data_IF_608064019580
#
_entry.id   IF_608064019580
#
_cell.length_a   1.000
_cell.length_b   1.000
_cell.length_c   1.000
_cell.angle_alpha   90.00
_cell.angle_beta   90.00
_cell.angle_gamma   90.00
#
_symmetry.space_group_name_H-M   'P 1'
#
loop_
_entity.id
_entity.type
_entity.pdbx_description
1 polymer ?
#
# COMPACT_ATOMS: atom_id res chain seq x y z
N UNK A 1 -20.54 6.59 25.79
CA UNK A 1 -19.74 7.56 26.17
C UNK A 1 -20.14 8.36 26.92
N UNK A 2 -18.86 8.77 27.65
CA UNK A 2 -19.14 10.07 28.84
C UNK A 2 -19.24 11.38 27.81
N UNK A 3 -20.23 11.55 28.46
CA UNK A 3 -20.79 13.21 27.73
C UNK A 3 -19.49 14.41 27.86
N UNK A 4 -18.88 14.40 28.65
CA UNK A 4 -17.44 14.85 28.28
C UNK A 4 -16.48 15.15 27.26
N UNK A 5 -16.57 13.64 26.58
CA UNK A 5 -15.65 13.47 25.51
C UNK A 5 -16.14 14.52 24.13
N UNK A 6 -17.31 15.03 24.22
CA UNK A 6 -18.55 15.47 23.25
C UNK A 6 -17.76 17.11 23.50
N UNK A 7 -17.52 17.43 24.46
CA UNK A 7 -17.49 19.21 24.83
C UNK A 7 -15.90 19.28 25.06
N UNK A 8 -14.97 18.59 24.84
CA UNK A 8 -14.05 18.53 24.48
C UNK A 8 -12.99 18.38 23.16
N UNK A 9 -13.84 17.98 22.33
CA UNK A 9 -13.70 17.37 21.03
C UNK A 9 -14.69 18.05 19.93
N UNK A 10 -13.47 18.56 19.22
CA UNK A 10 -14.61 19.51 17.91
C UNK A 10 -15.00 18.84 17.12
N UNK A 11 -16.78 18.77 17.28
CA UNK A 11 -17.69 17.55 16.80
C UNK A 11 -17.24 17.34 15.13
N UNK A 12 -16.39 18.35 14.65
CA UNK A 12 -15.96 18.16 12.96
C UNK A 12 -15.10 16.87 13.05
N UNK A 13 -14.20 17.15 13.97
CA UNK A 13 -13.27 16.16 14.05
C UNK A 13 -13.54 14.55 14.34
N UNK A 14 -14.52 14.55 15.17
CA UNK A 14 -14.91 12.72 15.31
C UNK A 14 -15.54 12.65 14.32
N UNK A 15 -16.45 13.34 13.38
CA UNK A 15 -17.28 12.77 12.36
C UNK A 15 -16.31 12.34 11.24
N UNK A 16 -15.13 13.07 11.05
CA UNK A 16 -14.52 12.78 9.54
C UNK A 16 -13.49 11.59 10.23
N UNK A 17 -13.44 11.53 11.34
CA UNK A 17 -12.03 10.17 11.87
C UNK A 17 -13.18 9.12 11.74
N UNK A 18 -14.51 9.18 12.27
CA UNK A 18 -15.31 8.50 11.74
C UNK A 18 -15.91 7.77 10.24
N UNK A 19 -16.20 8.85 9.50
CA UNK A 19 -15.77 8.41 8.44
C UNK A 19 -14.84 7.97 7.38
N UNK A 20 -13.62 8.74 7.72
CA UNK A 20 -12.43 8.03 7.06
C UNK A 20 -12.25 6.68 7.42
N UNK A 21 -12.61 6.26 8.93
CA UNK A 21 -12.31 4.55 8.94
C UNK A 21 -13.67 3.69 8.79
N UNK A 22 -14.85 4.36 8.46
CA UNK A 22 -15.88 3.28 7.67
C UNK A 22 -15.13 3.67 6.43
N UNK A 23 -14.36 4.11 5.73
CA UNK A 23 -14.11 4.34 4.06
C UNK A 23 -13.07 3.13 4.26
N UNK A 24 -12.27 2.87 5.20
CA UNK A 24 -10.89 2.70 4.83
C UNK A 24 -11.46 1.04 5.33
N UNK A 25 -12.33 0.64 6.06
CA UNK A 25 -12.81 -0.48 6.48
C UNK A 25 -13.82 -1.27 5.39
N UNK A 26 -14.67 -0.31 5.03
CA UNK A 26 -15.20 -0.92 3.61
C UNK A 26 -14.34 -1.02 2.15
N UNK A 27 -13.47 -0.27 2.26
CA UNK A 27 -12.62 -0.27 1.26
C UNK A 27 -11.49 -1.80 1.21
N UNK A 28 -11.13 -1.91 2.70
CA UNK A 28 -10.45 -3.66 3.03
C UNK A 28 -11.56 -4.56 2.93
N UNK A 29 -12.57 -4.35 3.22
CA UNK A 29 -13.70 -5.19 2.92
C UNK A 29 -13.56 -5.87 1.32
N UNK A 30 -14.12 -4.86 0.80
CA UNK A 30 -14.25 -4.97 -0.66
C UNK A 30 -13.06 -5.53 -1.29
N UNK A 31 -11.98 -4.96 -1.01
CA UNK A 31 -10.05 -5.63 -1.43
C UNK A 31 -10.37 -7.12 -1.27
N UNK A 32 -10.53 -6.95 -0.03
CA UNK A 32 -10.30 -8.70 0.55
C UNK A 32 -10.91 -10.00 -0.28
N UNK A 33 -12.59 -9.42 -0.25
CA UNK A 33 -13.72 -10.26 -0.84
C UNK A 33 -13.05 -10.25 -2.60
N UNK A 34 -12.91 -9.44 -3.43
CA UNK A 34 -12.61 -9.11 -4.70
C UNK A 34 -11.44 -9.40 -5.12
N UNK A 35 -9.77 -9.50 -3.93
CA UNK A 35 -8.75 -9.88 -4.37
C UNK A 35 -7.92 -10.83 -3.67
N UNK A 36 -8.01 -10.94 -2.48
CA UNK A 36 -7.15 -12.06 -1.55
C UNK A 36 -7.79 -13.18 -2.20
N UNK A 37 -9.21 -13.59 -1.96
CA UNK A 37 -9.49 -15.07 -1.96
C UNK A 37 -9.08 -15.34 -3.53
N UNK A 38 -9.19 -15.25 -4.58
CA UNK A 38 -8.89 -15.30 -5.61
C UNK A 38 -7.67 -15.13 -6.04
N UNK A 39 -7.01 -14.39 -5.65
CA UNK A 39 -5.23 -14.31 -5.60
C UNK A 39 -5.19 -15.72 -5.08
N UNK A 40 -5.39 -16.21 -3.41
CA UNK A 40 -5.64 -17.20 -2.58
C UNK A 40 -5.37 -18.74 -3.45
N UNK A 41 -6.57 -19.19 -4.30
CA UNK A 41 -7.12 -19.58 -5.03
C UNK A 41 -6.11 -20.04 -6.25
N UNK A 42 -5.97 -19.14 -6.84
CA UNK A 42 -4.97 -19.15 -8.04
C UNK A 42 -3.25 -19.51 -7.65
N UNK A 43 -2.92 -19.03 -6.91
CA UNK A 43 -1.68 -19.46 -6.20
C UNK A 43 -1.57 -20.68 -6.05
N UNK A 44 -2.67 -20.90 -4.91
CA UNK A 44 -2.91 -22.41 -5.09
C UNK A 44 -3.11 -23.85 -6.06
N UNK A 45 -3.34 -22.80 -7.19
CA UNK A 45 -3.57 -23.79 -8.62
C UNK A 45 -2.66 -23.76 -8.86
N UNK A 46 -1.81 -22.75 -9.33
CA UNK A 46 -0.72 -22.05 -9.95
C UNK A 46 0.44 -23.74 -9.22
N UNK A 47 0.58 -23.41 -8.21
CA UNK A 47 1.69 -24.02 -7.29
C UNK A 47 1.75 -25.72 -7.44
N UNK A 48 0.01 -25.96 -7.38
CA UNK A 48 -0.48 -27.53 -7.72
C UNK A 48 -0.18 -28.37 -9.04
N UNK A 49 -0.22 -27.22 -10.36
CA UNK A 49 -0.31 -27.99 -11.61
C UNK A 49 1.27 -27.48 -11.66
N UNK A 50 2.08 -27.00 -11.26
CA UNK A 50 3.61 -26.87 -11.72
C UNK A 50 4.69 -28.09 -10.83
N UNK A 51 3.83 -28.25 -9.70
CA UNK A 51 4.76 -29.33 -8.96
C UNK A 51 3.68 -30.86 -9.85
N UNK A 52 3.02 -31.04 -9.93
CA UNK A 52 2.23 -32.09 -11.29
C UNK A 52 3.66 -32.09 -12.38
N UNK A 53 4.37 -31.06 -12.90
CA UNK A 53 4.90 -31.48 -14.08
C UNK A 53 6.42 -31.18 -13.91
N UNK A 54 7.24 -30.56 -12.08
CA UNK A 54 8.19 -30.74 -12.17
C UNK A 54 8.15 -29.99 -10.95
N UNK A 55 8.30 -30.79 -9.58
CA UNK A 55 8.47 -30.10 -8.29
C UNK A 55 9.55 -29.57 -7.81
N UNK A 56 10.40 -29.26 -8.57
CA UNK A 56 11.66 -28.65 -7.87
C UNK A 56 11.04 -27.14 -8.39
N UNK A 57 10.28 -26.67 -9.80
CA UNK A 57 9.99 -25.49 -10.07
C UNK A 57 8.82 -25.07 -9.10
N UNK A 58 8.28 -26.35 -8.69
CA UNK A 58 6.71 -25.22 -7.94
C UNK A 58 7.65 -24.85 -6.62
N UNK A 59 8.56 -26.00 -5.63
CA UNK A 59 9.28 -25.25 -4.66
C UNK A 59 9.75 -23.72 -4.81
N UNK A 60 10.46 -23.47 -6.30
CA UNK A 60 11.45 -22.53 -6.23
C UNK A 60 10.00 -21.20 -6.32
N UNK A 61 8.82 -21.42 -7.14
CA UNK A 61 8.01 -20.65 -6.83
C UNK A 61 7.45 -20.22 -5.62
N UNK A 62 6.94 -21.62 -4.94
CA UNK A 62 6.86 -21.28 -3.47
C UNK A 62 7.69 -20.10 -2.24
N UNK A 63 9.04 -20.34 -2.60
CA UNK A 63 9.73 -19.57 -2.07
C UNK A 63 10.06 -18.02 -2.41
N UNK A 64 9.36 -18.08 -3.35
CA UNK A 64 9.15 -16.29 -3.76
C UNK A 64 8.41 -16.08 -3.31
N UNK A 65 7.01 -16.49 -3.28
CA UNK A 65 5.88 -15.39 -2.66
C UNK A 65 6.44 -15.24 -0.97
N UNK A 66 6.85 -15.68 0.35
CA UNK A 66 7.18 -15.60 1.38
C UNK A 66 8.26 -14.49 1.73
N UNK A 67 9.51 -14.39 -0.06
CA UNK A 67 10.11 -13.66 0.54
C UNK A 67 9.80 -12.33 0.07
N UNK A 68 9.05 -12.18 -0.91
CA UNK A 68 8.49 -11.40 -1.28
C UNK A 68 6.95 -10.72 -0.37
N UNK A 69 6.60 -11.59 0.20
CA UNK A 69 5.57 -10.94 1.34
C UNK A 69 6.50 -10.39 2.47
N UNK A 70 7.89 -11.02 3.11
CA UNK A 70 8.49 -10.71 3.88
C UNK A 70 9.18 -9.08 3.53
N UNK A 71 9.83 -8.95 2.37
CA UNK A 71 10.47 -8.01 2.18
C UNK A 71 9.34 -6.76 1.93
N UNK A 72 8.21 -6.78 1.51
CA UNK A 72 6.68 -6.10 1.77
C UNK A 72 6.60 -5.40 3.29
N UNK A 73 6.65 -6.47 3.67
CA UNK A 73 6.36 -5.94 4.95
C UNK A 73 6.82 -5.25 6.13
N UNK A 74 8.05 -5.52 5.52
CA UNK A 74 9.15 -4.73 6.45
C UNK A 74 9.02 -3.09 5.63
N UNK A 75 8.75 -3.12 4.30
CA UNK A 75 8.90 -1.69 3.74
C UNK A 75 7.53 -0.72 4.22
N UNK A 76 6.43 -1.60 4.35
CA UNK A 76 5.35 -1.36 5.15
C UNK A 76 5.15 -0.49 6.55
N UNK A 77 6.08 -0.93 7.31
CA UNK A 77 6.20 -1.02 8.78
C UNK A 77 6.65 0.76 8.83
N UNK A 78 7.91 0.94 8.07
CA UNK A 78 8.25 2.02 7.95
C UNK A 78 7.40 3.36 6.95
N UNK A 79 6.73 2.83 6.04
CA UNK A 79 5.26 3.64 5.63
C UNK A 79 4.53 4.06 6.43
N UNK A 80 3.56 3.30 6.99
CA UNK A 80 3.11 3.34 8.24
C UNK A 80 2.95 4.74 9.27
N UNK A 81 4.56 4.49 9.35
CA UNK A 81 5.12 5.90 10.51
C UNK A 81 5.16 6.86 9.95
N UNK A 82 5.60 6.89 9.02
CA UNK A 82 5.31 8.43 7.89
C UNK A 82 3.47 8.84 7.59
N UNK A 83 3.00 7.77 7.48
CA UNK A 83 1.57 8.08 7.06
C UNK A 83 0.76 8.78 8.20
N UNK A 84 1.12 7.74 9.22
CA UNK A 84 0.58 8.77 10.60
C UNK A 84 1.40 9.68 11.22
N UNK A 85 2.34 10.21 11.09
CA UNK A 85 2.94 11.62 10.57
C UNK A 85 1.94 12.80 10.01
N UNK A 86 2.16 12.51 8.76
CA UNK A 86 1.28 13.01 7.71
C UNK A 86 -0.13 13.37 8.03
N UNK A 87 -0.79 12.19 8.14
CA UNK A 87 -2.67 12.04 8.99
C UNK A 87 -2.34 13.06 10.20
N UNK A 88 -1.45 13.19 11.09
CA UNK A 88 -1.29 14.03 11.75
C UNK A 88 -1.40 15.28 11.80
N UNK A 89 -0.36 16.09 10.63
CA UNK A 89 -0.49 17.47 10.13
C UNK A 89 -1.45 18.05 9.30
N UNK A 90 -2.52 16.86 8.53
CA UNK A 90 -3.05 17.13 7.71
C UNK A 90 -4.96 17.41 8.70
N UNK A 91 -5.07 16.48 10.17
CA UNK A 91 -6.07 16.43 10.93
C UNK A 91 -5.97 17.73 11.67
N UNK A 92 -4.66 18.46 12.15
CA UNK A 92 -4.22 19.95 12.58
C UNK A 92 -4.66 20.48 11.76
N UNK A 93 -4.76 20.38 10.10
CA UNK A 93 -4.50 21.50 9.48
C UNK A 93 -6.09 21.68 9.34
N UNK A 94 -6.80 20.45 9.10
CA UNK A 94 -8.27 20.59 8.88
C UNK A 94 -9.49 21.24 9.62
N UNK A 95 -8.93 20.52 11.24
CA UNK A 95 -9.38 21.56 12.32
C UNK A 95 -9.45 22.95 12.19
N UNK A 96 -8.33 23.29 12.17
CA UNK A 96 -8.00 24.91 12.22
C UNK A 96 -8.58 25.28 11.28
N UNK A 97 -8.84 25.05 9.59
CA UNK A 97 -9.66 25.04 8.83
C UNK A 97 -10.86 25.23 9.21
N UNK A 98 -11.40 24.65 9.65
CA UNK A 98 -12.63 24.38 10.20
C UNK A 98 -13.18 25.55 11.25
N UNK A 99 -12.33 25.85 12.16
CA UNK A 99 -12.35 26.83 13.09
C UNK A 99 -11.97 28.35 12.53
N UNK A 100 -11.26 28.57 11.90
CA UNK A 100 -11.00 29.48 11.37
C UNK A 100 -12.24 30.16 10.13
N UNK A 101 -12.83 28.85 9.44
CA UNK A 101 -14.01 29.41 8.47
C UNK A 101 -15.21 29.65 9.65
N UNK A 102 -15.70 28.89 10.49
CA UNK A 102 -16.41 29.07 11.49
C UNK A 102 -16.90 30.69 12.19
N UNK A 103 -15.32 30.86 12.56
CA UNK A 103 -14.88 32.39 12.91
C UNK A 103 -14.88 33.51 12.24
N UNK A 104 -14.65 33.58 10.69
CA UNK A 104 -14.38 34.09 9.79
C UNK A 104 -14.71 35.68 9.86
N UNK A 105 -16.02 36.17 10.69
CA UNK A 105 -16.57 37.78 11.24
C UNK A 105 -14.91 38.31 11.58
N UNK A 106 -14.41 37.09 12.75
CA UNK A 106 -13.11 37.64 13.54
C UNK A 106 -11.70 37.92 12.84
N UNK A 107 -11.74 36.53 11.94
CA UNK A 107 -10.37 36.36 11.23
C UNK A 107 -10.74 37.72 10.62
N UNK A 108 -11.93 38.37 9.28
CA UNK A 108 -11.95 39.87 8.89
C UNK A 108 -11.24 40.95 9.80
N UNK A 109 -12.48 40.74 10.81
CA UNK A 109 -12.31 42.09 11.73
C UNK A 109 -10.86 42.67 12.48
N UNK A 110 -9.68 41.16 12.66
CA UNK A 110 -8.34 41.43 12.95
C UNK A 110 -7.43 41.17 11.64
N UNK A 111 -7.98 41.38 10.86
CA UNK A 111 -7.09 41.45 9.42
C UNK A 111 -6.41 40.86 9.95
N UNK A 112 -6.62 38.94 10.33
CA UNK A 112 -5.26 38.00 9.97
C UNK A 112 -5.72 37.17 9.13
N UNK A 113 -6.10 37.13 7.94
CA UNK A 113 -6.72 36.17 6.70
C UNK A 113 -5.13 35.92 6.55
N UNK A 114 -4.32 36.71 5.69
CA UNK A 114 -2.80 36.04 5.59
C UNK A 114 -2.18 35.38 6.43
N UNK A 115 -2.45 35.33 7.40
CA UNK A 115 -1.52 34.58 8.78
C UNK A 115 -2.12 33.44 9.09
N UNK A 116 -3.94 32.91 8.61
CA UNK A 116 -4.14 31.86 8.91
C UNK A 116 -3.61 31.08 7.41
N UNK A 117 -3.99 31.45 6.41
CA UNK A 117 -3.27 31.36 4.81
C UNK A 117 -1.89 30.71 4.98
N UNK A 118 -1.09 31.57 5.48
CA UNK A 118 0.40 31.15 5.88
C UNK A 118 0.26 29.72 6.53
N UNK A 119 -0.11 29.60 8.04
CA UNK A 119 0.36 28.29 8.90
C UNK A 119 -0.52 27.44 8.07
N UNK A 120 -1.56 27.61 7.40
CA UNK A 120 -2.09 26.22 6.72
C UNK A 120 -1.39 25.82 5.38
N UNK A 121 -0.68 26.63 4.68
CA UNK A 121 0.15 26.20 4.04
C UNK A 121 1.39 26.20 4.63
N UNK A 122 1.96 26.37 5.30
CA UNK A 122 3.10 25.51 5.93
C UNK A 122 3.02 24.30 6.48
N UNK A 123 1.53 23.98 6.92
CA UNK A 123 1.48 22.31 6.91
C UNK A 123 1.61 21.94 6.20
N UNK A 124 0.35 21.93 4.88
CA UNK A 124 0.65 21.45 3.90
C UNK A 124 2.01 20.96 3.03
N UNK A 125 2.89 22.31 2.98
CA UNK A 125 3.99 21.97 2.65
C UNK A 125 5.42 20.82 3.64
N UNK A 126 4.91 20.60 4.85
CA UNK A 126 5.35 19.56 5.67
C UNK A 126 4.38 18.12 5.25
N UNK A 127 3.31 17.96 4.91
CA UNK A 127 2.82 16.87 4.20
C UNK A 127 3.46 16.93 2.92
N UNK A 128 3.83 17.97 1.90
CA UNK A 128 4.60 17.25 0.78
C UNK A 128 6.14 16.81 0.51
N UNK A 129 6.31 17.49 1.99
CA UNK A 129 7.74 16.41 2.48
C UNK A 129 7.80 15.30 2.81
N UNK A 130 6.73 14.95 3.79
CA UNK A 130 6.77 13.80 4.20
C UNK A 130 5.94 12.90 3.15
N UNK A 131 5.67 12.98 2.03
CA UNK A 131 4.93 12.21 1.06
C UNK A 131 6.30 12.12 0.07
N UNK A 132 7.35 13.41 -0.19
CA UNK A 132 8.29 13.17 -0.68
C UNK A 132 9.54 11.96 -0.53
N UNK A 133 9.57 12.22 0.87
CA UNK A 133 10.69 10.70 1.93
C UNK A 133 10.13 9.90 1.71
N UNK A 134 8.66 9.37 2.01
CA UNK A 134 8.10 8.32 1.59
C UNK A 134 7.72 7.95 -0.13
N UNK A 135 7.66 8.81 -0.78
CA UNK A 135 7.72 8.43 -1.89
C UNK A 135 9.06 7.71 -2.86
N UNK A 136 10.07 9.26 -2.54
CA UNK A 136 11.28 7.96 -2.44
C UNK A 136 11.93 6.75 -1.78
N UNK A 137 11.72 6.47 -0.64
CA UNK A 137 11.97 5.08 -0.27
C UNK A 137 11.42 4.43 -0.80
N UNK A 138 9.70 4.46 -1.25
CA UNK A 138 8.79 3.18 -1.89
C UNK A 138 8.83 2.81 -3.46
N UNK A 139 9.59 3.87 -3.64
CA UNK A 139 10.26 3.81 -5.45
C UNK A 139 11.29 2.97 -5.59
N UNK A 140 12.41 3.29 -4.48
CA UNK A 140 13.66 2.43 -4.17
C UNK A 140 13.51 1.27 -3.48
N UNK A 141 12.69 0.77 -2.80
CA UNK A 141 12.20 -0.65 -2.58
C UNK A 141 11.66 -1.25 -3.75
N UNK A 142 10.57 -0.77 -4.33
CA UNK A 142 9.60 -1.49 -5.08
C UNK A 142 11.18 -1.56 -6.44
N UNK A 143 11.91 -0.77 -7.01
CA UNK A 143 12.16 -1.30 -7.97
C UNK A 143 13.80 -2.51 -6.89
N UNK A 144 13.93 -2.34 -6.25
CA UNK A 144 14.47 -3.79 -5.79
C UNK A 144 13.88 -5.00 -5.61
N UNK A 145 12.31 -4.95 -5.41
CA UNK A 145 11.86 -5.99 -5.61
C UNK A 145 11.20 -6.78 -6.88
N UNK A 146 10.97 -6.02 -7.92
CA UNK A 146 11.10 -6.39 -9.15
C UNK A 146 11.75 -6.44 -9.75
N UNK A 147 13.36 -6.29 -9.47
CA UNK A 147 14.55 -6.65 -9.82
C UNK A 147 14.19 -7.82 -9.29
N UNK A 148 14.38 -8.61 -7.99
CA UNK A 148 14.78 -9.56 -7.59
C UNK A 148 13.48 -10.44 -8.02
N UNK A 149 12.02 -10.40 -8.19
CA UNK A 149 10.96 -10.91 -9.07
C UNK A 149 11.78 -11.20 -10.72
N UNK A 150 12.45 -10.43 -11.36
CA UNK A 150 12.51 -10.45 -12.45
C UNK A 150 13.94 -11.54 -12.94
N UNK A 151 14.56 -11.17 -11.67
CA UNK A 151 15.79 -11.91 -11.90
C UNK A 151 15.35 -13.35 -11.44
N UNK A 152 14.34 -14.12 -10.33
CA UNK A 152 13.87 -15.00 -10.03
C UNK A 152 12.91 -16.05 -11.30
N UNK A 153 11.99 -14.72 -11.69
CA UNK A 153 11.25 -15.60 -13.26
C UNK A 153 12.31 -15.82 -14.36
N UNK A 154 13.38 -14.69 -14.56
CA UNK A 154 14.10 -15.17 -15.52
C UNK A 154 14.98 -16.29 -15.16
N UNK A 155 15.51 -16.88 -14.15
CA UNK A 155 16.04 -18.09 -14.09
C UNK A 155 15.39 -19.12 -14.24
N UNK A 156 14.14 -19.01 -13.74
CA UNK A 156 12.61 -20.02 -13.80
C UNK A 156 12.70 -20.47 -15.23
N UNK A 157 12.66 -19.21 -16.27
CA UNK A 157 12.16 -19.41 -17.96
C UNK A 157 13.71 -19.82 -18.17
N UNK A 158 14.90 -19.54 -17.68
CA UNK A 158 16.25 -20.25 -18.19
C UNK A 158 16.05 -22.06 -17.85
N UNK A 159 15.56 -22.31 -16.78
CA UNK A 159 15.40 -23.70 -16.59
C UNK A 159 14.74 -24.18 -17.64
N UNK A 160 13.06 -23.81 -17.37
CA UNK A 160 12.52 -24.44 -18.46
C UNK A 160 12.57 -24.25 -19.91
N UNK A 161 13.76 -23.58 -20.38
CA UNK A 161 14.04 -23.72 -22.05
C UNK A 161 15.25 -24.36 -21.88
N UNK A 162 16.13 -24.68 -20.57
CA UNK A 162 17.22 -25.68 -20.91
C UNK A 162 16.50 -27.28 -21.05
N UNK A 163 15.60 -27.43 -20.03
CA UNK A 163 14.60 -29.11 -19.76
C UNK A 163 14.16 -29.12 -21.01
N UNK A 164 13.62 -28.26 -21.25
CA UNK A 164 12.93 -28.12 -23.22
C UNK A 164 13.94 -28.84 -24.44
N UNK A 165 14.74 -28.17 -24.40
CA UNK A 165 15.70 -28.53 -25.31
C UNK A 165 16.73 -30.18 -24.87
N UNK A 166 16.53 -30.07 -23.50
CA UNK A 166 17.44 -31.35 -23.14
C UNK A 166 16.59 -32.97 -23.53
N UNK A 167 14.95 -32.04 -24.18
CA UNK A 167 14.28 -33.25 -24.74
C UNK A 167 13.19 -33.47 -23.33
N UNK A 168 13.66 -33.32 -22.16
CA UNK A 168 12.56 -33.65 -20.89
C UNK A 168 11.09 -32.74 -20.55
N UNK A 169 10.77 -31.59 -21.65
CA UNK A 169 9.78 -31.25 -21.17
C UNK A 169 9.22 -31.46 -22.86
N UNK A 170 7.92 -31.57 -23.16
CA UNK A 170 7.32 -30.92 -24.23
C UNK A 170 7.02 -30.06 -24.72
N UNK A 171 7.03 -29.09 -25.82
CA UNK A 171 6.94 -27.75 -26.03
C UNK A 171 5.50 -27.42 -25.67
N UNK A 172 4.87 -27.99 -25.06
CA UNK A 172 3.28 -28.14 -24.95
C UNK A 172 3.63 -27.75 -23.38
N UNK A 173 4.21 -28.54 -22.62
CA UNK A 173 4.45 -28.50 -21.20
C UNK A 173 5.46 -27.09 -20.88
N UNK A 174 6.08 -26.87 -21.99
CA UNK A 174 7.24 -25.25 -22.06
C UNK A 174 6.24 -24.18 -21.81
N UNK A 175 5.61 -24.16 -22.79
CA UNK A 175 4.24 -23.38 -23.40
C UNK A 175 3.28 -22.95 -22.18
N UNK A 176 2.50 -23.81 -21.12
CA UNK A 176 1.86 -24.06 -20.19
C UNK A 176 2.47 -23.74 -18.53
N UNK A 177 3.74 -24.39 -18.59
CA UNK A 177 4.40 -23.51 -17.73
C UNK A 177 5.35 -22.09 -17.86
N UNK A 178 5.04 -21.61 -18.76
CA UNK A 178 5.65 -19.91 -18.88
C UNK A 178 4.59 -19.32 -18.85
N UNK A 179 3.25 -20.01 -19.15
CA UNK A 179 1.88 -18.77 -18.84
C UNK A 179 1.41 -18.92 -17.26
N UNK A 180 1.70 -20.00 -16.70
CA UNK A 180 1.46 -20.29 -15.11
C UNK A 180 2.04 -19.12 -14.41
N UNK A 181 3.66 -18.75 -14.99
CA UNK A 181 4.33 -17.77 -14.34
C UNK A 181 4.08 -16.30 -14.43
#
# INVERSE_FOLDING_TARGET
MPQRYFDTAITGRVVNRLNRTINEITQFLQFFANNAFTMLVTTAAVLVITAFYWWPLAILLAVVFPVYMWLTARTSAKWQVWEGEKNTEVDVASGRFAEVVSQMSVVRAYNRQDHELTGFRDRFLRTVEITRQQSRFWHGMDAGRRLALNVAFGAMYLIVFARTAQGLFSVGDMVILLQLM
#
